data_IF_819780169112
#
_entry.id   IF_819780169112
#
_cell.length_a   1.000
_cell.length_b   1.000
_cell.length_c   1.000
_cell.angle_alpha   90.00
_cell.angle_beta   90.00
_cell.angle_gamma   90.00
#
_symmetry.space_group_name_H-M   'P 1'
#
loop_
_entity.id
_entity.type
_entity.pdbx_description
1 polymer ?
#
# COMPACT_ATOMS: atom_id res chain seq x y z
N UNK A 1 -35.51 -57.95 -85.91
CA UNK A 1 -36.60 -57.95 -84.46
C UNK A 1 -35.24 -57.37 -83.97
N UNK A 2 -36.31 -56.73 -83.29
CA UNK A 2 -35.69 -55.29 -82.41
C UNK A 2 -35.33 -55.55 -80.81
N UNK A 3 -34.12 -55.47 -80.69
CA UNK A 3 -33.93 -55.68 -79.07
C UNK A 3 -33.25 -54.06 -78.30
N UNK A 4 -34.37 -53.60 -77.68
CA UNK A 4 -34.06 -52.53 -77.06
C UNK A 4 -33.25 -52.75 -75.20
N UNK A 5 -32.14 -51.59 -75.57
CA UNK A 5 -31.50 -51.52 -74.22
C UNK A 5 -31.34 -50.40 -73.67
N UNK A 6 -32.05 -50.30 -72.41
CA UNK A 6 -32.43 -48.66 -71.49
C UNK A 6 -30.75 -48.94 -70.67
N UNK A 7 -30.59 -47.77 -70.81
CA UNK A 7 -29.35 -47.15 -69.90
C UNK A 7 -30.10 -46.32 -68.81
N UNK A 8 -29.72 -47.39 -67.77
CA UNK A 8 -29.49 -46.32 -66.55
C UNK A 8 -29.04 -45.84 -66.22
N UNK A 9 -29.34 -44.13 -66.19
CA UNK A 9 -28.52 -43.11 -65.84
C UNK A 9 -28.97 -42.88 -64.33
N UNK A 10 -27.68 -43.32 -63.77
CA UNK A 10 -27.55 -42.80 -61.96
C UNK A 10 -26.78 -41.81 -61.98
N UNK A 11 -27.66 -41.11 -60.97
CA UNK A 11 -27.30 -39.71 -60.92
C UNK A 11 -26.67 -39.08 -59.91
N UNK A 12 -25.33 -39.06 -60.26
CA UNK A 12 -24.27 -38.76 -59.30
C UNK A 12 -24.20 -37.57 -58.32
N UNK A 13 -24.74 -36.89 -57.33
CA UNK A 13 -24.78 -36.11 -56.57
C UNK A 13 -23.56 -35.56 -55.74
N UNK A 14 -22.80 -34.69 -56.91
CA UNK A 14 -21.40 -33.90 -56.30
C UNK A 14 -21.71 -32.89 -55.51
N UNK A 15 -21.24 -33.46 -54.28
CA UNK A 15 -21.18 -32.83 -53.01
C UNK A 15 -19.92 -31.95 -52.99
N UNK A 16 -20.13 -30.36 -53.19
CA UNK A 16 -19.09 -29.74 -53.26
C UNK A 16 -18.96 -29.37 -51.37
N UNK A 17 -17.72 -29.51 -50.94
CA UNK A 17 -17.75 -29.32 -49.42
C UNK A 17 -17.06 -27.77 -49.33
N UNK A 18 -18.47 -27.43 -48.70
CA UNK A 18 -18.32 -25.51 -48.33
C UNK A 18 -16.95 -25.31 -47.60
N UNK A 19 -16.35 -25.04 -47.57
CA UNK A 19 -14.97 -24.04 -47.04
C UNK A 19 -15.93 -23.28 -46.29
N UNK A 20 -15.67 -22.91 -44.88
CA UNK A 20 -16.27 -22.11 -44.48
C UNK A 20 -15.10 -21.13 -43.65
N UNK A 21 -15.04 -20.23 -44.41
CA UNK A 21 -13.75 -19.11 -44.24
C UNK A 21 -14.20 -18.37 -43.02
N UNK A 22 -13.76 -18.37 -41.44
CA UNK A 22 -13.85 -18.01 -40.53
C UNK A 22 -13.18 -16.72 -40.72
N UNK A 23 -14.78 -15.77 -40.85
CA UNK A 23 -14.40 -14.40 -40.51
C UNK A 23 -13.65 -14.03 -39.20
N UNK A 24 -12.40 -13.61 -39.18
CA UNK A 24 -11.39 -13.01 -38.42
C UNK A 24 -12.37 -11.54 -38.00
N UNK A 25 -12.80 -11.63 -36.68
CA UNK A 25 -12.93 -10.40 -35.94
C UNK A 25 -12.28 -9.20 -36.22
N UNK A 26 -12.51 -7.75 -36.78
CA UNK A 26 -11.99 -6.89 -36.87
C UNK A 26 -11.78 -5.78 -35.41
N UNK A 27 -11.32 -5.53 -34.97
CA UNK A 27 -11.07 -4.08 -33.73
C UNK A 27 -10.33 -2.73 -34.75
N UNK A 28 -11.12 -1.83 -34.07
CA UNK A 28 -10.99 -0.37 -34.14
C UNK A 28 -9.75 0.07 -33.21
N UNK A 29 -8.71 0.51 -33.31
CA UNK A 29 -7.71 0.37 -32.61
C UNK A 29 -7.25 1.80 -32.84
N UNK A 30 -7.52 3.12 -31.68
CA UNK A 30 -7.29 4.08 -31.91
C UNK A 30 -6.22 4.79 -30.91
N UNK A 31 -5.16 5.71 -31.17
CA UNK A 31 -4.49 5.77 -30.69
C UNK A 31 -4.75 7.56 -30.52
N UNK A 32 -4.86 7.75 -29.71
CA UNK A 32 -4.84 9.59 -29.47
C UNK A 32 -3.80 10.54 -28.41
N UNK A 33 -2.67 11.07 -29.12
CA UNK A 33 -1.86 12.11 -28.78
C UNK A 33 -2.74 13.59 -28.18
N UNK A 34 -2.72 13.46 -26.72
CA UNK A 34 -2.88 14.21 -25.73
C UNK A 34 -1.96 14.90 -25.07
N UNK A 35 -0.59 14.47 -25.63
CA UNK A 35 0.64 14.63 -25.20
C UNK A 35 1.10 16.39 -25.73
N UNK A 36 2.07 16.78 -24.98
CA UNK A 36 2.59 17.77 -26.11
C UNK A 36 3.65 17.88 -27.06
N UNK A 37 4.43 16.27 -27.34
CA UNK A 37 4.67 15.66 -28.66
C UNK A 37 3.66 15.50 -29.65
N UNK A 38 4.43 15.27 -31.18
CA UNK A 38 3.81 14.67 -32.13
C UNK A 38 4.30 13.80 -32.41
N UNK A 39 3.99 12.94 -32.69
CA UNK A 39 4.21 11.84 -33.15
C UNK A 39 3.94 11.45 -34.58
N UNK A 40 5.82 11.09 -34.73
CA UNK A 40 6.14 10.70 -36.46
C UNK A 40 5.90 9.49 -37.00
N UNK A 41 5.99 8.40 -36.33
CA UNK A 41 5.92 6.84 -36.72
C UNK A 41 5.43 5.95 -35.66
N UNK A 42 4.44 5.51 -36.29
CA UNK A 42 3.45 4.37 -35.16
C UNK A 42 3.62 2.91 -36.05
N UNK A 43 3.98 2.24 -35.22
CA UNK A 43 4.64 0.92 -35.51
C UNK A 43 3.60 -0.31 -35.18
N UNK A 44 3.24 -1.38 -35.42
CA UNK A 44 2.29 -2.17 -35.16
C UNK A 44 1.73 -3.68 -35.36
N UNK A 45 2.92 -4.16 -35.01
CA UNK A 45 2.94 -5.61 -34.86
C UNK A 45 2.25 -6.71 -34.42
N UNK A 46 2.18 -7.77 -34.67
CA UNK A 46 1.68 -8.89 -34.05
C UNK A 46 2.19 -9.28 -32.60
N UNK A 47 2.08 -9.53 -31.98
CA UNK A 47 3.15 -9.83 -30.46
C UNK A 47 4.21 -10.89 -30.57
N UNK A 48 3.88 -11.93 -31.64
CA UNK A 48 4.44 -13.53 -31.89
C UNK A 48 5.12 -12.88 -33.15
N UNK A 49 5.43 -11.94 -33.64
CA UNK A 49 6.62 -11.28 -34.71
C UNK A 49 7.43 -10.74 -34.38
N UNK A 50 8.39 -11.20 -34.87
CA UNK A 50 10.12 -10.57 -34.29
C UNK A 50 10.05 -9.12 -35.18
N UNK A 51 9.80 -8.78 -35.99
CA UNK A 51 9.64 -7.42 -36.41
C UNK A 51 8.84 -6.72 -36.49
N UNK A 52 9.20 -5.34 -35.96
CA UNK A 52 8.08 -4.36 -36.18
C UNK A 52 7.17 -3.85 -37.58
N UNK A 53 7.65 -4.19 -38.57
CA UNK A 53 6.88 -4.05 -39.86
C UNK A 53 7.30 -2.23 -40.41
N UNK A 54 6.31 -1.62 -41.64
CA UNK A 54 6.54 -0.52 -41.67
C UNK A 54 5.85 0.18 -40.90
N UNK A 55 6.03 1.35 -40.82
CA UNK A 55 5.43 2.56 -40.18
C UNK A 55 3.99 2.74 -40.63
N UNK A 56 3.04 2.96 -39.78
CA UNK A 56 1.11 3.14 -40.08
C UNK A 56 0.92 4.04 -40.08
N UNK A 57 1.55 5.21 -39.91
CA UNK A 57 1.47 6.59 -40.49
C UNK A 57 2.03 6.97 -41.62
N UNK A 58 2.91 6.24 -42.47
CA UNK A 58 3.22 6.67 -43.07
C UNK A 58 4.10 8.04 -43.76
N UNK A 59 3.51 8.84 -44.29
CA UNK A 59 3.84 10.16 -44.33
C UNK A 59 3.04 11.42 -43.55
N UNK A 60 1.91 10.76 -43.10
CA UNK A 60 1.40 11.73 -41.88
C UNK A 60 2.03 11.59 -40.45
N UNK A 61 1.71 12.82 -39.64
CA UNK A 61 2.40 13.13 -38.84
C UNK A 61 0.72 13.29 -37.50
N UNK A 62 0.75 12.81 -36.25
CA UNK A 62 -0.11 12.52 -35.64
C UNK A 62 0.36 14.00 -34.38
N UNK A 63 -0.26 15.12 -35.07
CA UNK A 63 0.02 15.84 -34.15
C UNK A 63 -0.70 15.64 -32.61
N UNK A 64 0.10 16.92 -31.41
CA UNK A 64 -0.76 17.13 -29.96
C UNK A 64 -2.26 17.44 -30.57
N UNK A 65 -2.65 16.99 -29.90
CA UNK A 65 -4.17 17.06 -29.47
C UNK A 65 -5.18 16.48 -30.83
N UNK A 66 -4.57 15.29 -31.43
CA UNK A 66 -4.77 14.53 -32.72
C UNK A 66 -5.07 13.06 -32.04
N UNK A 67 -5.76 12.15 -33.53
CA UNK A 67 -6.32 10.91 -32.56
C UNK A 67 -6.25 10.32 -34.46
N UNK A 68 -5.82 9.18 -34.24
CA UNK A 68 -5.42 8.55 -35.40
C UNK A 68 -6.25 7.02 -35.24
N UNK A 69 -6.57 6.20 -36.20
CA UNK A 69 -7.50 4.72 -36.01
C UNK A 69 -7.52 4.05 -37.34
N UNK A 70 -7.15 2.99 -36.82
CA UNK A 70 -6.27 1.59 -36.90
C UNK A 70 -7.34 0.22 -37.18
N UNK A 71 -7.93 0.02 -38.81
CA UNK A 71 -8.32 -1.76 -38.53
C UNK A 71 -7.65 -2.25 -38.59
N UNK A 72 -8.06 -3.31 -37.42
CA UNK A 72 -6.98 -4.44 -37.16
C UNK A 72 -8.14 -5.91 -37.57
N UNK A 73 -7.47 -7.00 -36.93
CA UNK A 73 -8.19 -8.02 -36.47
C UNK A 73 -7.72 -8.01 -35.13
N UNK A 74 -8.90 -8.89 -34.65
CA UNK A 74 -8.94 -9.26 -33.04
C UNK A 74 -7.48 -10.04 -32.57
N UNK A 75 -6.99 -9.52 -31.70
CA UNK A 75 -5.42 -10.41 -31.70
C UNK A 75 -4.62 -9.57 -30.08
N UNK A 76 -3.61 -9.86 -30.25
CA UNK A 76 -2.22 -9.69 -29.46
C UNK A 76 -1.53 -8.62 -30.37
N UNK A 77 -0.91 -7.00 -29.72
CA UNK A 77 -0.20 -6.82 -30.36
C UNK A 77 0.85 -6.29 -29.76
N UNK A 78 2.08 -6.03 -30.38
CA UNK A 78 3.05 -4.85 -29.99
C UNK A 78 3.21 -3.49 -30.21
N UNK A 79 2.65 -2.65 -29.93
CA UNK A 79 3.14 -0.68 -30.38
C UNK A 79 3.68 -0.42 -30.18
N UNK A 80 5.08 0.29 -31.31
CA UNK A 80 6.14 1.23 -31.04
C UNK A 80 4.90 2.63 -31.47
N UNK A 81 5.96 4.08 -30.72
CA UNK A 81 5.66 5.37 -30.92
C UNK A 81 6.57 6.08 -31.23
N UNK A 82 7.04 7.09 -31.61
CA UNK A 82 8.16 7.63 -32.39
C UNK A 82 7.64 9.02 -32.36
N UNK A 83 8.16 10.06 -31.70
CA UNK A 83 7.95 11.39 -31.30
C UNK A 83 8.71 12.52 -32.78
N UNK A 84 8.83 13.49 -32.73
CA UNK A 84 9.67 14.00 -33.44
C UNK A 84 11.09 14.22 -33.23
N UNK A 85 11.46 14.26 -31.70
CA UNK A 85 12.91 14.17 -30.99
C UNK A 85 13.52 12.39 -31.30
N UNK A 86 12.89 11.24 -31.67
CA UNK A 86 13.38 10.36 -31.96
C UNK A 86 13.00 9.41 -30.51
N UNK A 87 12.11 10.50 -29.78
CA UNK A 87 12.37 9.28 -28.41
C UNK A 87 11.15 8.24 -28.52
N UNK A 88 11.29 7.07 -28.14
CA UNK A 88 10.81 5.83 -28.38
C UNK A 88 9.69 5.23 -27.01
N UNK A 89 8.43 5.06 -27.42
CA UNK A 89 7.38 4.54 -26.72
C UNK A 89 7.11 2.86 -26.70
N UNK A 90 7.63 2.12 -26.07
CA UNK A 90 7.27 0.83 -26.39
C UNK A 90 6.36 -0.15 -25.52
N UNK A 91 5.14 -0.40 -26.25
CA UNK A 91 4.40 -0.94 -25.01
C UNK A 91 3.90 -2.68 -25.92
N UNK A 92 3.98 -3.62 -24.97
CA UNK A 92 4.58 -5.01 -25.34
C UNK A 92 3.16 -5.77 -24.78
N UNK A 93 2.09 -6.57 -26.04
CA UNK A 93 1.40 -7.34 -25.41
C UNK A 93 -0.10 -7.05 -25.84
N UNK A 94 -0.34 -5.68 -25.76
CA UNK A 94 -1.92 -5.14 -26.26
C UNK A 94 -2.97 -5.84 -27.06
N UNK A 95 -4.21 -6.33 -26.03
CA UNK A 95 -5.42 -7.04 -26.52
C UNK A 95 -6.13 -6.52 -27.63
N UNK A 96 -6.57 -6.01 -28.39
CA UNK A 96 -7.03 -5.36 -29.30
C UNK A 96 -8.84 -6.68 -29.44
N UNK A 97 -9.81 -6.20 -28.89
CA UNK A 97 -10.83 -6.91 -29.26
C UNK A 97 -12.07 -5.62 -29.18
N UNK A 98 -13.01 -5.45 -30.62
CA UNK A 98 -13.86 -4.61 -30.40
C UNK A 98 -13.32 -3.41 -30.55
N UNK A 99 -13.49 -2.57 -30.07
CA UNK A 99 -12.88 -1.06 -29.84
C UNK A 99 -11.58 -0.37 -28.67
N UNK A 100 -10.15 -0.22 -29.06
CA UNK A 100 -9.45 -0.21 -27.98
C UNK A 100 -8.88 1.24 -28.55
N UNK A 101 -9.12 1.71 -27.18
CA UNK A 101 -8.08 2.79 -27.52
C UNK A 101 -7.21 3.49 -26.48
N UNK A 102 -5.96 3.69 -27.28
CA UNK A 102 -4.66 4.58 -26.20
C UNK A 102 -4.92 6.07 -26.51
N UNK A 103 -4.37 6.12 -24.84
CA UNK A 103 -4.70 7.82 -24.79
C UNK A 103 -2.97 8.52 -24.07
N UNK A 104 -2.32 8.99 -25.17
CA UNK A 104 -1.29 9.41 -24.82
C UNK A 104 -1.29 10.64 -24.15
N UNK A 105 -1.62 11.03 -23.20
CA UNK A 105 -1.52 12.16 -21.92
C UNK A 105 0.45 12.55 -21.83
N UNK A 106 0.76 14.07 -21.49
CA UNK A 106 2.28 14.03 -21.17
C UNK A 106 2.76 12.89 -20.54
N UNK A 107 2.06 12.55 -19.25
CA UNK A 107 2.40 11.76 -18.44
C UNK A 107 2.07 10.23 -19.11
N UNK A 108 1.23 10.02 -19.28
CA UNK A 108 1.35 8.25 -20.66
C UNK A 108 2.41 8.66 -21.38
N UNK A 109 3.19 9.44 -21.87
CA UNK A 109 3.84 9.31 -23.18
C UNK A 109 5.30 9.31 -22.08
N UNK A 110 5.34 10.02 -21.12
CA UNK A 110 6.71 9.69 -20.41
C UNK A 110 6.97 8.80 -19.76
N UNK A 111 6.17 8.17 -18.88
CA UNK A 111 6.22 6.85 -18.09
C UNK A 111 6.39 5.71 -19.45
N UNK A 112 5.75 5.85 -20.74
CA UNK A 112 6.21 4.84 -21.73
C UNK A 112 7.81 4.95 -22.24
N UNK A 113 7.90 6.33 -22.52
CA UNK A 113 9.58 6.82 -22.93
C UNK A 113 10.46 6.30 -22.24
N UNK A 114 10.31 6.68 -20.53
CA UNK A 114 11.03 6.59 -19.60
C UNK A 114 10.50 6.00 -18.64
N UNK A 115 10.06 4.19 -18.31
CA UNK A 115 9.82 3.72 -17.52
C UNK A 115 10.23 3.83 -16.40
N UNK A 116 11.50 3.88 -16.34
CA UNK A 116 12.38 3.68 -14.56
C UNK A 116 12.42 5.66 -14.20
N UNK A 117 12.24 6.48 -14.95
CA UNK A 117 11.84 8.07 -14.66
C UNK A 117 10.47 8.03 -13.73
N UNK A 118 10.06 7.78 -12.65
CA UNK A 118 9.28 7.63 -11.89
C UNK A 118 8.03 9.18 -11.80
N UNK A 119 6.87 9.59 -12.60
CA UNK A 119 6.16 10.36 -12.78
C UNK A 119 5.02 9.70 -13.14
N UNK A 120 4.26 8.48 -12.68
CA UNK A 120 3.31 8.21 -12.62
C UNK A 120 2.06 9.05 -12.27
N UNK A 121 1.57 9.99 -12.83
CA UNK A 121 0.28 10.64 -12.76
C UNK A 121 -1.10 9.23 -12.30
N UNK A 122 -0.89 8.08 -11.42
CA UNK A 122 -1.55 7.67 -10.54
C UNK A 122 -2.16 9.06 -10.19
N UNK A 123 -3.92 8.70 -9.90
CA UNK A 123 -4.30 9.81 -8.68
C UNK A 123 -3.98 9.22 -7.75
N UNK A 124 -2.93 9.83 -7.18
CA UNK A 124 -2.36 9.33 -6.04
C UNK A 124 -3.29 9.79 -4.40
N UNK A 125 -3.29 8.71 -3.75
CA UNK A 125 -4.07 8.92 -2.75
C UNK A 125 -2.78 8.91 -1.17
N UNK A 126 -3.58 10.46 -0.53
CA UNK A 126 -2.43 10.76 0.48
C UNK A 126 -3.13 10.02 2.07
N UNK A 127 -2.36 8.75 2.41
CA UNK A 127 -2.88 7.78 3.25
C UNK A 127 -1.77 8.33 4.64
N UNK A 128 -2.67 9.00 5.37
CA UNK A 128 -2.40 9.48 6.47
C UNK A 128 -2.18 7.94 7.68
N UNK A 129 -1.44 8.06 8.49
CA UNK A 129 -1.49 7.23 9.77
C UNK A 129 -1.58 7.70 11.01
N UNK A 130 -2.47 7.59 11.62
CA UNK A 130 -2.84 8.35 12.52
C UNK A 130 -2.16 7.20 13.98
N UNK A 131 -0.97 7.71 14.81
CA UNK A 131 -0.41 6.70 15.91
C UNK A 131 -1.42 7.41 17.40
N UNK A 132 -2.57 6.65 17.11
CA UNK A 132 -3.21 6.91 18.54
C UNK A 132 -2.63 5.59 19.87
N UNK A 133 -1.44 4.80 19.42
CA UNK A 133 -1.31 3.65 19.98
C UNK A 133 0.17 4.12 21.39
N UNK A 134 -0.06 3.15 22.43
CA UNK A 134 1.06 3.94 23.11
C UNK A 134 2.45 3.65 22.27
N UNK A 135 2.89 2.78 21.72
CA UNK A 135 4.30 2.77 20.50
C UNK A 135 4.77 3.94 20.12
N UNK A 136 6.41 4.18 19.96
CA UNK A 136 6.40 4.77 18.72
C UNK A 136 7.31 3.56 17.64
N UNK A 137 6.42 3.78 16.26
CA UNK A 137 6.44 3.73 15.03
C UNK A 137 7.50 3.92 14.43
N UNK A 138 9.15 3.04 14.45
CA UNK A 138 10.15 3.15 13.50
C UNK A 138 9.97 3.08 12.22
N UNK A 139 9.04 1.91 11.78
CA UNK A 139 8.74 1.54 10.40
C UNK A 139 7.59 1.53 10.26
N UNK A 140 6.90 2.07 8.86
CA UNK A 140 5.78 1.76 8.13
C UNK A 140 6.30 1.12 6.50
N UNK A 141 5.58 -0.47 6.20
CA UNK A 141 5.70 -0.52 4.92
C UNK A 141 4.22 -0.67 4.60
N UNK A 142 4.43 -0.81 3.08
CA UNK A 142 3.12 -0.74 2.44
C UNK A 142 3.27 -1.62 1.11
N UNK A 143 3.13 -2.45 0.76
CA UNK A 143 2.90 -3.20 -0.36
C UNK A 143 1.87 -3.93 -0.57
N UNK A 144 1.49 -3.43 -2.34
CA UNK A 144 0.69 -4.51 -2.66
C UNK A 144 -0.06 -5.44 -2.59
N UNK A 145 -1.38 -6.15 -1.48
CA UNK A 145 -1.11 -7.42 -1.46
C UNK A 145 -1.09 -8.83 -2.69
N UNK A 146 -0.96 -8.22 -3.78
CA UNK A 146 -0.20 -9.13 -4.90
C UNK A 146 1.40 -9.07 -4.79
N UNK A 147 1.56 -8.48 -3.89
CA UNK A 147 3.18 -8.45 -4.45
C UNK A 147 3.86 -9.41 -2.77
N UNK A 148 4.99 -9.94 -3.00
CA UNK A 148 6.10 -10.89 -2.56
C UNK A 148 6.82 -10.75 -1.18
N UNK A 149 7.04 -9.00 -1.45
CA UNK A 149 8.16 -8.75 -0.25
C UNK A 149 7.55 -7.61 -0.03
N UNK A 150 7.65 -6.72 1.28
CA UNK A 150 7.28 -5.31 1.90
C UNK A 150 7.69 -3.68 1.22
N UNK A 151 8.85 -3.76 0.36
CA UNK A 151 9.47 -3.00 -0.29
C UNK A 151 10.13 -1.91 0.80
N UNK A 152 10.69 -0.52 0.89
CA UNK A 152 11.20 -0.06 1.51
C UNK A 152 10.29 0.53 2.55
N UNK A 153 10.92 0.96 3.62
CA UNK A 153 10.26 1.64 4.77
C UNK A 153 9.68 3.10 4.11
N UNK A 154 8.43 3.65 4.71
CA UNK A 154 7.62 4.51 4.24
C UNK A 154 7.92 5.92 4.91
N UNK A 155 8.28 5.91 6.55
CA UNK A 155 8.58 6.23 7.35
C UNK A 155 10.21 7.27 7.27
N UNK A 156 10.96 6.20 6.70
CA UNK A 156 12.68 6.55 6.23
C UNK A 156 13.62 6.93 7.61
N UNK A 157 13.70 7.94 7.85
CA UNK A 157 14.43 8.62 8.88
C UNK A 157 13.82 9.02 9.91
N UNK A 158 12.02 9.61 9.89
CA UNK A 158 11.84 9.93 10.74
C UNK A 158 10.78 8.69 11.56
N UNK A 159 10.41 9.28 13.03
CA UNK A 159 9.41 7.87 13.61
C UNK A 159 8.43 8.91 13.71
N UNK A 160 7.13 7.83 13.82
CA UNK A 160 6.04 8.07 14.16
C UNK A 160 5.75 8.05 15.77
N UNK A 161 5.83 9.32 16.29
CA UNK A 161 5.59 9.32 18.02
C UNK A 161 4.26 8.40 18.25
N UNK A 162 4.22 8.11 19.02
CA UNK A 162 2.81 8.01 20.19
C UNK A 162 1.73 9.88 19.96
N UNK A 163 0.65 9.21 19.99
CA UNK A 163 -0.43 10.60 19.62
C UNK A 163 0.14 11.35 18.43
N UNK A 164 0.87 10.74 17.48
CA UNK A 164 1.11 11.84 16.65
C UNK A 164 1.13 10.99 15.17
N UNK A 165 0.89 11.87 14.01
CA UNK A 165 0.59 11.32 12.33
C UNK A 165 1.30 11.33 11.65
N UNK A 166 1.77 11.02 10.44
CA UNK A 166 2.31 10.84 9.48
C UNK A 166 1.84 10.30 7.84
N UNK A 167 2.46 11.26 7.04
CA UNK A 167 1.60 10.76 5.49
C UNK A 167 2.34 10.68 4.69
N UNK A 168 2.07 9.72 3.65
CA UNK A 168 2.77 9.60 2.31
C UNK A 168 1.33 8.98 1.19
N UNK A 169 2.09 9.28 0.10
CA UNK A 169 1.02 9.17 -0.87
C UNK A 169 1.27 7.43 -1.59
N UNK A 170 0.74 6.93 -2.12
CA UNK A 170 0.32 5.64 -2.14
C UNK A 170 -0.81 5.72 -3.93
N UNK A 171 -0.39 5.12 -4.97
CA UNK A 171 -1.40 4.90 -5.87
C UNK A 171 -2.71 3.78 -5.63
N UNK A 172 -3.65 4.04 -6.37
CA UNK A 172 -4.76 3.68 -5.80
C UNK A 172 -4.65 2.50 -6.17
N UNK A 173 -5.24 1.12 -4.98
CA UNK A 173 -4.96 -0.60 -4.92
C UNK A 173 -5.41 -0.62 -3.48
N UNK A 174 -4.99 -2.71 -3.65
CA UNK A 174 -5.19 -3.09 -2.53
C UNK A 174 -4.13 -3.21 -1.95
N UNK A 175 -3.86 -2.92 -0.52
CA UNK A 175 -2.79 -2.59 0.19
C UNK A 175 -2.41 -3.75 1.40
N UNK A 176 -1.04 -4.46 1.61
CA UNK A 176 -0.93 -4.53 2.66
C UNK A 176 0.06 -3.80 3.54
N UNK A 177 0.12 -3.34 5.03
CA UNK A 177 0.55 -2.80 5.88
C UNK A 177 1.28 -3.67 6.74
N UNK A 178 2.55 -3.00 7.19
CA UNK A 178 3.16 -3.74 8.27
C UNK A 178 4.27 -2.31 9.26
N UNK A 179 3.51 -2.30 10.21
CA UNK A 179 3.96 -1.77 11.50
C UNK A 179 5.18 -2.51 12.33
N UNK A 180 6.16 -1.54 12.79
CA UNK A 180 7.60 -2.35 13.55
C UNK A 180 7.58 -0.80 14.36
N UNK A 181 7.32 -1.40 15.88
CA UNK A 181 7.67 -0.51 16.94
C UNK A 181 8.72 -0.38 17.34
N UNK A 182 9.26 0.84 18.56
CA UNK A 182 10.33 0.89 19.02
C UNK A 182 11.46 -0.60 19.36
N UNK A 183 10.68 -1.48 19.68
CA UNK A 183 11.21 -2.42 20.36
C UNK A 183 11.09 -3.90 19.39
N UNK A 184 11.10 -3.71 17.90
CA UNK A 184 10.62 -4.69 17.02
C UNK A 184 9.39 -5.87 17.02
N UNK A 185 8.49 -5.19 17.63
CA UNK A 185 7.00 -5.90 17.99
C UNK A 185 6.92 -5.37 16.22
N UNK A 186 5.72 -6.34 15.91
CA UNK A 186 5.25 -6.56 14.32
C UNK A 186 3.86 -6.35 14.48
N UNK A 187 3.17 -5.39 14.06
CA UNK A 187 1.62 -5.33 13.76
C UNK A 187 1.58 -5.34 11.94
N UNK A 188 0.64 -6.77 11.40
CA UNK A 188 0.33 -6.26 9.98
C UNK A 188 -1.12 -6.54 9.94
N UNK A 189 -1.18 -5.47 8.98
CA UNK A 189 -2.83 -5.41 8.35
C UNK A 189 -2.55 -5.59 6.69
N UNK A 190 -3.88 -7.01 6.77
CA UNK A 190 -4.15 -7.04 5.19
C UNK A 190 -5.19 -6.58 4.60
N UNK A 191 -4.82 -6.62 2.85
CA UNK A 191 -5.86 -5.96 2.30
C UNK A 191 -6.63 -4.56 2.71
N UNK A 192 -6.27 -3.62 2.99
CA UNK A 192 -6.50 -2.01 3.00
C UNK A 192 -6.75 -1.64 1.50
N UNK A 193 -7.78 -1.52 0.94
CA UNK A 193 -8.26 -0.55 -0.44
C UNK A 193 -7.84 0.78 -0.10
N UNK A 194 -6.85 1.14 -1.20
CA UNK A 194 -6.72 2.74 -1.29
C UNK A 194 -7.75 3.32 -2.63
N UNK A 195 -8.70 3.81 -2.64
CA UNK A 195 -9.27 4.31 -3.87
C UNK A 195 -9.54 5.81 -3.96
N UNK A 196 -8.66 6.32 -2.95
CA UNK A 196 -8.69 7.95 -2.45
C UNK A 196 -7.73 8.32 -0.96
N UNK A 197 -7.38 9.37 -0.87
CA UNK A 197 -6.97 9.57 0.32
C UNK A 197 -7.76 9.88 1.51
N UNK A 198 -7.29 8.74 2.75
CA UNK A 198 -7.63 8.36 3.66
C UNK A 198 -6.90 8.19 4.63
N UNK A 199 -7.39 8.31 6.03
CA UNK A 199 -6.72 8.07 7.72
C UNK A 199 -6.61 6.71 7.73
N UNK A 200 -5.97 6.00 8.49
CA UNK A 200 -6.04 5.14 9.00
C UNK A 200 -5.65 5.29 10.30
N UNK A 201 -6.25 4.97 11.16
CA UNK A 201 -6.22 5.36 12.77
C UNK A 201 -6.13 4.36 12.99
N UNK A 202 -4.49 3.89 14.20
CA UNK A 202 -4.20 2.80 14.74
C UNK A 202 -4.33 3.04 16.61
N UNK A 203 -5.17 2.56 17.32
CA UNK A 203 -5.35 2.36 18.54
C UNK A 203 -4.36 1.43 19.40
N UNK A 204 -4.00 1.45 20.26
CA UNK A 204 -3.52 0.68 21.94
C UNK A 204 -4.20 -0.98 21.60
N UNK A 205 -6.14 -0.95 21.04
CA UNK A 205 -6.31 -1.77 20.85
C UNK A 205 -5.83 -2.49 20.08
N UNK A 206 -6.42 -2.09 18.84
CA UNK A 206 -5.82 -2.18 17.08
C UNK A 206 -4.28 -3.25 17.65
N UNK A 207 -3.18 -2.35 18.35
CA UNK A 207 -1.98 -3.12 18.12
C UNK A 207 -2.08 -4.25 19.04
N UNK A 208 -2.80 -4.22 20.06
CA UNK A 208 -2.70 -5.59 21.16
C UNK A 208 -2.74 -6.68 20.71
N UNK A 209 -4.37 -6.84 19.52
CA UNK A 209 -5.08 -7.56 19.06
C UNK A 209 -4.27 -8.08 18.02
N UNK A 210 -3.29 -7.48 16.91
CA UNK A 210 -2.50 -7.75 16.26
C UNK A 210 -0.96 -8.23 16.67
N UNK A 211 -0.77 -7.81 17.38
CA UNK A 211 0.91 -8.63 17.87
C UNK A 211 0.39 -9.85 18.90
N UNK A 212 -1.02 -10.04 19.28
CA UNK A 212 -1.32 -11.32 20.34
C UNK A 212 -1.98 -12.22 19.08
N UNK A 213 -1.74 -12.00 17.69
CA UNK A 213 -2.38 -12.85 16.76
C UNK A 213 -1.61 -14.06 15.96
N UNK A 214 -0.38 -14.14 16.75
CA UNK A 214 0.53 -15.32 16.29
C UNK A 214 -0.16 -16.83 16.65
N UNK A 215 -0.08 -17.81 15.78
CA UNK A 215 -0.23 -18.68 15.82
C UNK A 215 0.43 -19.80 16.44
N UNK A 216 0.44 -19.80 18.01
CA UNK A 216 0.63 -20.23 18.85
C UNK A 216 0.76 -20.06 20.33
N UNK A 217 -0.59 -19.87 21.17
CA UNK A 217 -0.65 -20.56 22.61
C UNK A 217 -2.04 -20.14 22.68
N UNK A 218 -2.88 -21.17 23.12
CA UNK A 218 -3.79 -21.58 24.08
C UNK A 218 -3.99 -21.29 24.95
N UNK A 219 -4.84 -20.46 25.73
CA UNK A 219 -5.21 -19.96 27.28
C UNK A 219 -4.49 -20.14 27.80
N UNK A 220 -4.55 -18.62 28.15
CA UNK A 220 -6.04 -18.52 29.81
C UNK A 220 -6.50 -17.22 29.43
N UNK A 221 -7.62 -16.59 29.80
CA UNK A 221 -8.47 -15.98 29.56
C UNK A 221 -7.94 -15.01 30.80
N UNK A 222 -7.71 -13.65 30.77
CA UNK A 222 -7.69 -12.66 31.57
C UNK A 222 -8.04 -11.41 30.86
N UNK A 223 -8.97 -10.79 30.91
CA UNK A 223 -9.61 -9.41 30.70
C UNK A 223 -8.89 -8.99 29.46
N UNK A 224 -9.74 -8.77 28.78
CA UNK A 224 -9.55 -7.90 27.10
C UNK A 224 -10.69 -6.50 27.62
N UNK A 225 -9.71 -6.01 29.20
CA UNK A 225 -10.19 -4.44 29.85
C UNK A 225 -8.89 -3.74 29.37
N UNK A 226 -9.56 -2.49 29.84
CA UNK A 226 -8.75 -1.22 29.93
C UNK A 226 -9.10 -0.72 30.80
N UNK A 227 -7.85 -0.47 31.66
CA UNK A 227 -7.97 -0.20 33.36
C UNK A 227 -7.15 1.61 33.33
N UNK A 228 -7.74 2.54 34.06
CA UNK A 228 -6.91 3.36 34.93
C UNK A 228 -6.14 2.89 35.89
N UNK A 229 -4.57 3.44 35.32
CA UNK A 229 -3.90 4.13 36.19
C UNK A 229 -3.62 5.44 36.70
N UNK A 230 -3.63 5.63 38.16
CA UNK A 230 -3.65 7.28 38.75
C UNK A 230 -2.48 7.13 39.26
N UNK A 231 -0.96 7.77 38.60
CA UNK A 231 -0.25 8.28 39.78
C UNK A 231 -0.77 9.43 40.57
N UNK A 232 0.05 9.29 41.65
CA UNK A 232 -0.58 10.60 42.68
C UNK A 232 1.11 11.11 43.25
N UNK A 233 1.38 11.54 42.93
CA UNK A 233 3.09 12.76 43.33
C UNK A 233 2.93 13.22 44.83
N UNK A 234 3.16 12.62 45.55
CA UNK A 234 3.24 12.42 47.41
C UNK A 234 4.79 13.27 47.74
N UNK A 235 5.57 13.49 46.71
CA UNK A 235 7.24 13.41 46.94
C UNK A 235 7.24 14.46 46.93
N UNK A 236 8.42 15.04 47.29
CA UNK A 236 9.03 16.43 47.82
C UNK A 236 9.21 17.31 46.16
N UNK A 237 9.49 16.53 44.93
CA UNK A 237 10.22 16.28 43.79
C UNK A 237 8.64 16.33 42.91
N UNK A 238 8.77 17.58 41.68
CA UNK A 238 7.95 17.37 40.64
C UNK A 238 8.27 16.40 39.48
N UNK A 239 7.37 15.57 38.93
CA UNK A 239 8.20 14.71 38.33
C UNK A 239 7.85 15.24 36.58
N UNK A 240 9.31 15.58 36.09
CA UNK A 240 8.85 15.93 34.39
C UNK A 240 8.49 14.82 33.53
N UNK A 241 9.06 13.77 33.80
CA UNK A 241 8.65 12.39 32.34
C UNK A 241 7.95 11.39 33.53
N UNK A 242 7.25 10.83 32.62
CA UNK A 242 6.92 9.34 33.44
C UNK A 242 6.68 8.36 31.62
N UNK A 243 7.08 7.00 31.83
CA UNK A 243 7.03 6.39 31.34
C UNK A 243 6.67 5.22 31.19
N UNK A 244 5.33 4.60 30.41
CA UNK A 244 4.79 3.45 30.64
C UNK A 244 4.98 2.38 29.75
N UNK A 245 5.46 0.95 30.18
CA UNK A 245 5.82 0.60 28.90
C UNK A 245 5.35 -1.33 29.50
N UNK A 246 5.25 -2.11 28.41
CA UNK A 246 4.86 -3.47 29.03
C UNK A 246 5.79 -4.21 29.55
N UNK A 247 6.02 -4.96 30.59
CA UNK A 247 7.15 -5.91 31.14
C UNK A 247 7.85 -6.69 30.02
N UNK A 248 7.34 -6.65 29.08
CA UNK A 248 7.97 -7.40 27.91
C UNK A 248 8.92 -6.62 26.86
N UNK A 249 8.41 -5.14 26.67
CA UNK A 249 9.59 -4.35 25.89
C UNK A 249 10.60 -4.15 26.67
N UNK A 250 11.66 -3.28 25.79
CA UNK A 250 12.75 -3.52 26.20
C UNK A 250 13.16 -1.40 26.57
N UNK A 251 12.44 -1.27 25.22
CA UNK A 251 12.27 0.18 25.56
C UNK A 251 11.42 0.95 26.07
N UNK A 252 11.52 2.37 26.71
CA UNK A 252 10.76 2.83 27.66
C UNK A 252 9.35 3.65 26.82
N UNK A 253 9.67 3.64 25.70
CA UNK A 253 8.90 4.57 24.78
C UNK A 253 8.85 5.87 25.59
N UNK A 254 7.73 6.47 24.27
CA UNK A 254 7.47 8.15 24.58
C UNK A 254 6.79 8.31 26.03
N UNK A 255 7.16 9.60 26.34
CA UNK A 255 6.80 10.14 27.91
C UNK A 255 5.22 10.50 27.95
N UNK A 256 5.13 10.18 28.80
CA UNK A 256 3.14 9.85 29.14
C UNK A 256 2.27 11.42 29.62
N UNK A 257 3.74 12.09 30.08
CA UNK A 257 3.28 13.17 30.50
C UNK A 257 3.19 14.25 29.10
N UNK A 258 4.29 14.09 28.63
CA UNK A 258 4.14 14.99 27.47
C UNK A 258 4.54 16.58 27.70
N UNK A 259 3.48 17.82 27.65
CA UNK A 259 4.03 18.95 28.00
C UNK A 259 4.02 19.12 29.46
N UNK A 260 2.91 18.17 30.50
CA UNK A 260 2.72 18.43 31.51
C UNK A 260 3.47 18.34 32.56
N UNK A 261 3.47 19.11 33.99
CA UNK A 261 4.44 18.57 34.80
C UNK A 261 3.59 18.01 35.92
N UNK A 262 3.91 17.09 36.51
CA UNK A 262 2.96 16.37 37.55
C UNK A 262 3.87 16.98 38.82
N UNK A 263 2.95 18.10 39.47
CA UNK A 263 3.64 18.99 40.88
C UNK A 263 3.67 17.68 41.78
N UNK A 264 4.37 18.17 42.85
CA UNK A 264 3.82 17.51 44.42
C UNK A 264 2.53 17.94 44.95
N UNK A 265 2.08 16.72 45.28
CA UNK A 265 0.37 16.97 45.71
C UNK A 265 -0.57 16.79 44.36
N UNK A 266 0.12 17.03 42.89
CA UNK A 266 -1.21 16.55 42.19
C UNK A 266 -1.49 14.86 41.48
N UNK A 267 -1.51 14.81 40.78
CA UNK A 267 -2.17 13.09 39.97
C UNK A 267 -2.27 13.69 38.51
N UNK A 268 -1.99 12.17 37.96
CA UNK A 268 -1.99 11.64 36.46
C UNK A 268 -2.67 10.27 36.16
N UNK A 269 -3.79 10.24 35.27
CA UNK A 269 -3.79 9.44 35.25
C UNK A 269 -3.90 8.63 33.38
N UNK A 270 -3.60 7.28 33.27
CA UNK A 270 -3.77 7.05 32.22
C UNK A 270 -4.47 5.78 32.35
N UNK A 271 -5.10 5.69 30.65
CA UNK A 271 -6.43 4.19 30.35
C UNK A 271 -5.08 3.68 29.38
N UNK A 272 -4.82 2.46 30.25
CA UNK A 272 -3.50 1.33 29.66
C UNK A 272 -4.70 0.02 29.51
N UNK A 273 -4.20 -1.13 29.03
CA UNK A 273 -4.79 -2.54 28.76
C UNK A 273 -4.33 -3.26 29.28
N UNK A 274 -4.98 -3.77 29.37
CA UNK A 274 -4.44 -5.19 31.23
C UNK A 274 -3.63 -5.77 30.74
N UNK A 275 -2.01 -5.93 31.93
CA UNK A 275 -1.60 -6.20 31.60
C UNK A 275 0.35 -6.09 32.33
N UNK A 276 1.02 -6.69 32.52
CA UNK A 276 2.07 -6.48 33.27
C UNK A 276 3.30 -5.27 32.75
N UNK A 277 3.35 -4.01 33.30
CA UNK A 277 3.91 -2.92 32.99
C UNK A 277 4.86 -2.35 33.88
N UNK A 278 6.13 -1.95 33.48
CA UNK A 278 7.25 -1.22 34.22
C UNK A 278 6.74 0.20 34.02
N UNK A 279 7.29 1.00 35.20
CA UNK A 279 7.02 2.64 35.06
C UNK A 279 8.16 3.26 35.14
N UNK A 280 8.55 4.12 34.64
CA UNK A 280 9.84 5.31 34.84
C UNK A 280 9.49 6.35 35.10
N UNK A 281 10.14 6.85 36.19
CA UNK A 281 9.88 8.44 36.33
C UNK A 281 10.73 9.05 36.23
N UNK A 282 10.64 10.49 35.71
CA UNK A 282 11.99 11.36 35.56
C UNK A 282 11.75 12.46 36.52
N UNK A 283 12.51 13.16 37.40
CA UNK A 283 11.95 14.38 38.19
C UNK A 283 13.00 15.70 37.81
N UNK A 284 12.91 16.98 38.16
CA UNK A 284 13.35 18.06 38.00
C UNK A 284 14.85 17.90 38.12
N UNK A 285 15.61 17.56 38.95
CA UNK A 285 16.94 17.39 38.71
C UNK A 285 17.33 15.90 37.58
N UNK A 286 16.52 15.48 37.10
CA UNK A 286 17.06 14.41 36.02
C UNK A 286 17.34 12.98 36.80
N UNK A 287 16.53 12.88 38.18
CA UNK A 287 17.18 11.38 38.84
C UNK A 287 15.46 10.67 38.67
N UNK A 288 16.16 9.38 38.00
CA UNK A 288 15.73 8.27 37.42
C UNK A 288 15.00 7.53 38.96
N UNK A 289 13.49 6.96 39.09
CA UNK A 289 12.69 5.70 39.55
C UNK A 289 12.03 4.69 39.14
N UNK A 290 12.87 4.10 38.78
CA UNK A 290 11.56 2.54 38.01
C UNK A 290 10.70 1.78 39.42
N UNK A 291 10.11 1.20 38.51
CA UNK A 291 9.32 0.55 39.36
C UNK A 291 8.79 -0.70 38.23
N UNK A 292 9.31 -1.94 38.42
CA UNK A 292 8.96 -3.01 37.69
C UNK A 292 7.91 -4.02 37.92
N UNK A 293 7.09 -4.79 36.72
CA UNK A 293 5.95 -5.85 37.08
C UNK A 293 4.97 -5.44 37.42
N UNK A 294 4.65 -4.04 37.31
CA UNK A 294 3.24 -3.80 37.94
C UNK A 294 1.85 -3.93 37.22
N UNK A 295 1.25 -5.09 37.77
CA UNK A 295 0.08 -5.52 37.17
C UNK A 295 -1.26 -4.77 37.23
N UNK A 296 -1.27 -4.84 36.19
CA UNK A 296 -2.71 -4.06 35.57
C UNK A 296 -3.72 -4.89 35.01
N UNK A 297 -4.57 -5.43 35.94
CA UNK A 297 -6.09 -5.91 35.84
C UNK A 297 -6.97 -5.42 36.62
N UNK A 298 -7.03 -4.02 37.40
CA UNK A 298 -8.15 -3.29 38.05
C UNK A 298 -8.08 -2.06 37.91
N UNK A 299 -8.43 -0.81 38.11
CA UNK A 299 -8.26 0.34 38.01
C UNK A 299 -7.59 0.34 39.46
N UNK A 300 -6.37 0.77 39.26
CA UNK A 300 -4.94 1.85 40.22
C UNK A 300 -4.49 2.75 40.66
N UNK A 301 -4.04 3.07 41.82
CA UNK A 301 -3.49 4.48 42.13
C UNK A 301 -1.91 3.47 42.55
N UNK A 302 -0.83 4.34 42.12
CA UNK A 302 0.15 4.48 42.92
C UNK A 302 0.61 5.84 42.86
N UNK A 303 0.62 5.58 44.49
CA UNK A 303 1.48 6.74 44.91
C UNK A 303 2.79 6.70 44.92
N UNK A 304 3.70 8.34 44.72
CA UNK A 304 4.93 8.63 44.92
C UNK A 304 5.60 9.00 45.80
N UNK A 305 5.61 8.84 47.24
CA UNK A 305 6.24 9.12 48.12
C UNK A 305 7.79 9.73 48.23
N UNK A 306 8.50 10.38 49.40
CA UNK A 306 9.35 10.94 49.17
C UNK A 306 10.52 9.72 49.68
N UNK A 307 9.67 8.87 50.50
CA UNK A 307 10.35 7.55 51.27
C UNK A 307 10.71 6.47 49.74
N UNK A 308 9.54 6.17 48.97
CA UNK A 308 9.51 5.75 48.07
C UNK A 308 10.33 6.17 46.60
N UNK A 309 10.56 7.25 46.74
CA UNK A 309 11.47 7.83 45.46
C UNK A 309 13.11 7.51 46.30
N UNK A 310 13.30 7.66 47.20
CA UNK A 310 14.77 7.48 47.96
C UNK A 310 14.70 6.18 47.83
N UNK A 311 14.37 5.17 47.50
CA UNK A 311 14.36 3.77 47.43
C UNK A 311 14.09 3.19 45.86
N UNK A 312 14.13 3.89 45.07
CA UNK A 312 14.15 4.01 43.81
C UNK A 312 15.13 4.47 42.82
N UNK A 313 15.54 5.64 43.61
CA UNK A 313 16.90 6.37 42.60
C UNK A 313 18.16 5.35 42.40
N UNK A 314 18.78 5.65 41.47
CA UNK A 314 19.26 4.87 40.92
C UNK A 314 20.83 5.46 40.32
#
# INVERSE_FOLDING_TARGET
>A
MRTSNWIKFTLGALILPLFAVAETPMANFTIANNSDWDFYEVYISSSSSDSWGDDRLGSDILYSGGEQSFLLSEGTYDLKIVDEDGDECRQMGIRLSGNTRLNYTNDEWLDCVFPDETTSSSSEATVTINNTSLWDIYNIYASLSSDTDWGSDRLGSEILYSESSYSFTLSPGTYDFKFVDEDDDICTMMGVTISSSRTISFDTSEWLDCIGSDESSSSTSNSSGYYTITFVNNSLWDIYNLYASLSSDTDWGSDRLGSTILNSGEEFSLTLPAGEYDFKFIDEDGDECKRFEAQLYENRTIEISTDGWLECID
#
